data_IF_777856695448
#
_entry.id   IF_777856695448
#
_cell.length_a   1.000
_cell.length_b   1.000
_cell.length_c   1.000
_cell.angle_alpha   90.00
_cell.angle_beta   90.00
_cell.angle_gamma   90.00
#
_symmetry.space_group_name_H-M   'P 1'
#
loop_
_entity.id
_entity.type
_entity.pdbx_description
1 polymer ?
#
# COMPACT_ATOMS: atom_id res chain seq x y z
N UNK A 1 -3.11 4.21 13.15
CA UNK A 1 -3.47 2.58 13.33
C UNK A 1 -3.12 1.83 14.13
N UNK A 2 -3.22 0.95 15.11
CA UNK A 2 -2.50 -0.49 15.75
C UNK A 2 -1.96 -1.69 14.48
N UNK A 3 -1.09 -2.08 15.07
CA UNK A 3 0.02 -3.36 14.42
C UNK A 3 -1.19 -4.45 14.20
N UNK A 4 -1.95 -4.72 14.77
CA UNK A 4 -3.37 -5.79 14.82
C UNK A 4 -3.57 -5.65 13.47
N UNK A 5 -4.20 -4.26 13.49
CA UNK A 5 -4.99 -4.05 12.13
C UNK A 5 -3.62 -3.67 10.82
N UNK A 6 -2.51 -3.72 10.95
CA UNK A 6 -1.85 -3.51 9.43
C UNK A 6 -1.80 -5.13 9.52
N UNK A 7 -1.40 -5.96 10.36
CA UNK A 7 -1.52 -7.57 10.29
C UNK A 7 -2.33 -8.04 9.51
N UNK A 8 -3.54 -7.88 9.82
CA UNK A 8 -4.77 -7.80 9.20
C UNK A 8 -4.56 -7.62 7.25
N UNK A 9 -4.37 -6.72 7.31
CA UNK A 9 -4.58 -6.20 5.61
C UNK A 9 -3.33 -7.03 5.12
N UNK A 10 -2.09 -7.00 5.72
CA UNK A 10 -0.93 -8.01 4.84
C UNK A 10 -1.04 -9.52 4.75
N UNK A 11 -2.11 -9.96 5.75
CA UNK A 11 -2.34 -11.53 5.77
C UNK A 11 -3.88 -11.62 5.59
N UNK A 12 -4.54 -10.67 4.93
CA UNK A 12 -5.53 -10.97 4.02
C UNK A 12 -4.92 -11.56 2.69
N UNK A 13 -6.26 -12.26 2.25
CA UNK A 13 -6.41 -13.29 0.95
C UNK A 13 -7.22 -12.49 0.47
N UNK A 14 -6.51 -11.54 -0.27
CA UNK A 14 -7.62 -10.78 -1.30
C UNK A 14 -7.52 -11.54 -2.90
N UNK A 15 -8.71 -12.01 -3.28
CA UNK A 15 -9.01 -12.90 -4.30
C UNK A 15 -9.80 -12.21 -5.44
N UNK A 16 -9.51 -12.51 -6.17
CA UNK A 16 -10.30 -11.66 -7.76
C UNK A 16 -10.43 -13.04 -8.63
N UNK A 17 -11.63 -12.94 -9.08
CA UNK A 17 -12.56 -13.86 -10.01
C UNK A 17 -12.25 -13.33 -10.89
N UNK A 18 -11.78 -14.52 -11.86
CA UNK A 18 -11.58 -14.19 -13.56
C UNK A 18 -11.56 -16.00 -14.24
N UNK A 19 -12.72 -15.98 -15.18
CA UNK A 19 -12.78 -17.06 -15.92
C UNK A 19 -13.05 -18.36 -14.50
N UNK A 20 -12.44 -19.26 -15.29
CA UNK A 20 -13.50 -20.80 -14.66
C UNK A 20 -12.26 -20.94 -12.94
N UNK A 21 -10.97 -19.98 -12.58
CA UNK A 21 -9.85 -19.83 -11.49
C UNK A 21 -9.42 -18.40 -11.12
N UNK A 22 -10.06 -18.27 -9.53
CA UNK A 22 -9.50 -17.10 -9.22
C UNK A 22 -7.86 -16.93 -9.08
N UNK A 23 -7.45 -16.12 -9.33
CA UNK A 23 -6.33 -15.32 -8.79
C UNK A 23 -6.22 -14.49 -7.27
N UNK A 24 -4.81 -14.97 -6.60
CA UNK A 24 -4.72 -14.02 -5.53
C UNK A 24 -3.86 -12.60 -5.92
N UNK A 25 -3.97 -11.65 -5.20
CA UNK A 25 -3.15 -10.41 -4.94
C UNK A 25 -2.60 -10.68 -3.86
N UNK A 26 -1.22 -10.22 -3.71
CA UNK A 26 -0.78 -10.69 -2.28
C UNK A 26 0.31 -9.14 -2.21
N UNK A 27 -0.25 -8.50 -1.15
CA UNK A 27 0.65 -7.42 -0.90
C UNK A 27 2.05 -7.78 -0.58
N UNK A 28 3.09 -6.51 -1.28
CA UNK A 28 4.23 -6.81 -1.99
C UNK A 28 5.10 -7.53 -2.98
N UNK A 29 3.90 -8.38 -3.57
CA UNK A 29 4.17 -9.63 -4.38
C UNK A 29 3.96 -8.81 -5.81
N UNK A 30 4.80 -9.78 -6.74
CA UNK A 30 4.70 -9.39 -8.05
C UNK A 30 3.56 -9.87 -8.71
N UNK A 31 3.22 -9.00 -9.51
CA UNK A 31 1.47 -9.40 -10.08
C UNK A 31 1.14 -10.48 -10.87
N UNK A 32 0.08 -11.08 -10.10
CA UNK A 32 -0.20 -12.79 -10.92
C UNK A 32 0.17 -12.75 -12.66
N UNK A 33 0.56 -14.08 -13.10
CA UNK A 33 0.80 -13.95 -14.54
C UNK A 33 -1.06 -13.55 -14.94
N UNK A 34 -2.45 -14.27 -14.49
CA UNK A 34 -3.42 -14.24 -14.90
C UNK A 34 -3.93 -12.78 -14.80
N UNK A 35 -3.24 -11.51 -13.98
CA UNK A 35 -3.40 -10.20 -13.86
C UNK A 35 -2.88 -9.96 -15.19
N UNK A 36 -1.54 -9.61 -15.47
CA UNK A 36 -0.54 -9.66 -16.09
C UNK A 36 -0.98 -9.59 -17.61
N UNK A 37 -1.23 -10.92 -18.24
CA UNK A 37 -2.48 -11.52 -19.03
C UNK A 37 -3.19 -10.45 -19.32
N UNK A 38 -4.30 -10.69 -18.48
CA UNK A 38 -5.64 -9.65 -18.25
C UNK A 38 -5.42 -8.20 -18.78
N UNK A 39 -4.38 -7.66 -18.09
CA UNK A 39 -3.82 -6.25 -18.51
C UNK A 39 -3.55 -5.68 -19.76
N UNK A 40 -2.78 -6.92 -20.32
CA UNK A 40 -2.03 -6.66 -21.61
C UNK A 40 -2.86 -6.50 -22.88
N UNK A 41 -4.09 -7.84 -22.48
CA UNK A 41 -5.30 -7.88 -23.42
C UNK A 41 -6.31 -6.99 -23.80
N UNK A 42 -6.47 -6.48 -22.49
CA UNK A 42 -7.53 -5.20 -22.15
C UNK A 42 -6.09 -3.41 -22.63
N UNK A 43 -4.72 -3.76 -22.90
CA UNK A 43 -4.22 -2.49 -22.65
C UNK A 43 -4.43 -1.32 -21.95
N UNK A 44 -4.16 -2.25 -20.43
CA UNK A 44 -4.60 -1.12 -19.00
C UNK A 44 -3.21 -1.43 -18.68
N UNK A 45 -3.18 -0.47 -17.65
CA UNK A 45 -1.67 -0.28 -16.96
C UNK A 45 -1.83 -0.28 -15.76
N UNK A 46 -2.79 -0.53 -15.43
CA UNK A 46 -3.02 0.21 -13.52
C UNK A 46 -4.25 -0.26 -13.43
N UNK A 47 -4.31 -0.66 -11.74
CA UNK A 47 -5.63 -1.69 -11.36
C UNK A 47 -5.26 -1.15 -10.07
N UNK A 48 -6.90 -1.15 -9.09
CA UNK A 48 -7.11 -1.04 -7.74
C UNK A 48 -7.83 -2.13 -7.36
N UNK A 49 -7.52 -2.50 -5.90
CA UNK A 49 -8.65 -3.54 -5.37
C UNK A 49 -9.35 -3.15 -4.33
N UNK A 50 -10.56 -2.97 -4.23
CA UNK A 50 -11.64 -2.11 -3.06
C UNK A 50 -12.66 -2.86 -2.87
N UNK A 51 -12.88 -2.33 -1.40
CA UNK A 51 -14.57 -2.49 -0.95
C UNK A 51 -14.94 -1.42 -0.44
N UNK A 52 -16.18 -1.91 0.06
CA UNK A 52 -16.96 -0.84 0.88
C UNK A 52 -17.67 -1.34 1.98
N UNK A 53 -17.55 -2.70 2.57
CA UNK A 53 -16.95 -3.66 3.76
C UNK A 53 -16.53 -2.82 4.68
N UNK A 54 -17.19 -3.15 6.19
CA UNK A 54 -16.52 -2.37 7.34
C UNK A 54 -15.76 -1.52 7.18
N UNK A 55 -16.23 -0.17 7.11
CA UNK A 55 -16.05 1.10 7.16
C UNK A 55 -15.27 1.61 8.17
N UNK A 56 -13.97 1.97 7.93
CA UNK A 56 -12.53 2.11 8.97
C UNK A 56 -12.06 1.33 9.86
N UNK A 57 -12.50 0.15 8.66
CA UNK A 57 -12.32 -0.85 9.57
C UNK A 57 -12.90 -1.52 11.13
N UNK A 58 -14.59 -1.13 11.04
CA UNK A 58 -15.28 -1.07 12.13
C UNK A 58 -16.13 -2.03 11.35
N UNK A 59 -16.80 -3.44 12.13
CA UNK A 59 -17.26 -4.72 11.98
C UNK A 59 -18.96 -3.68 11.92
N UNK A 60 -19.54 -3.66 10.49
CA UNK A 60 -20.74 -3.64 10.14
C UNK A 60 -21.51 -4.84 10.25
N UNK A 61 -22.99 -4.71 9.92
CA UNK A 61 -23.83 -5.60 10.00
C UNK A 61 -24.09 -6.35 8.33
N UNK A 62 -23.86 -7.11 8.10
CA UNK A 62 -23.65 -7.48 6.94
C UNK A 62 -25.09 -7.20 5.98
N UNK A 63 -26.44 -6.96 6.17
CA UNK A 63 -27.29 -6.32 5.54
C UNK A 63 -26.31 -4.43 5.20
N UNK A 64 -25.95 -3.50 5.95
CA UNK A 64 -25.32 -3.03 5.86
C UNK A 64 -24.05 -2.47 5.01
N UNK A 65 -22.87 -3.79 5.29
CA UNK A 65 -22.42 -3.86 3.99
C UNK A 65 -22.34 -4.07 2.46
N UNK A 66 -23.67 -5.00 2.76
CA UNK A 66 -23.88 -5.21 1.25
C UNK A 66 -24.95 -3.95 0.54
N UNK A 67 -25.76 -3.19 1.25
CA UNK A 67 -26.05 -1.98 0.80
C UNK A 67 -24.90 -1.13 0.43
N UNK A 68 -23.60 -0.62 1.33
CA UNK A 68 -22.48 0.54 0.94
C UNK A 68 -22.00 -1.04 -0.68
N UNK A 69 -21.75 -1.89 -0.80
CA UNK A 69 -21.04 -2.35 -1.68
C UNK A 69 -21.88 -2.24 -2.99
N UNK A 70 -23.36 -2.48 -2.78
CA UNK A 70 -23.83 -2.11 -4.12
C UNK A 70 -24.07 -0.32 -4.65
N UNK A 71 -23.72 0.27 -3.55
CA UNK A 71 -23.59 2.03 -3.78
C UNK A 71 -22.19 1.99 -4.43
N UNK A 72 -20.95 1.22 -4.19
CA UNK A 72 -19.72 0.89 -4.64
C UNK A 72 -19.59 0.53 -6.67
N UNK A 73 -20.81 -0.59 -6.32
CA UNK A 73 -20.81 -0.67 -7.57
C UNK A 73 -21.54 0.09 -8.36
N UNK A 74 -22.57 0.44 -8.20
CA UNK A 74 -23.22 1.47 -9.01
C UNK A 74 -22.47 2.72 -9.48
N UNK A 75 -21.47 3.18 -8.35
CA UNK A 75 -20.55 4.26 -8.82
C UNK A 75 -19.46 3.88 -9.65
N UNK A 76 -18.93 2.48 -9.43
CA UNK A 76 -17.96 2.06 -10.67
C UNK A 76 -18.90 1.91 -11.94
N UNK A 77 -19.92 1.72 -12.20
CA UNK A 77 -20.81 1.02 -13.32
C UNK A 77 -20.73 2.32 -14.14
N UNK A 78 -20.99 3.00 -13.11
CA UNK A 78 -21.42 4.96 -13.77
C UNK A 78 -20.28 5.67 -14.42
N UNK A 79 -19.31 5.38 -13.86
CA UNK A 79 -17.74 6.01 -14.22
C UNK A 79 -17.36 4.81 -15.52
N UNK A 80 -17.86 3.95 -16.32
CA UNK A 80 -18.07 3.23 -17.03
C UNK A 80 -16.50 2.42 -16.59
N UNK A 81 -16.60 2.10 -15.43
CA UNK A 81 -15.11 0.74 -15.00
C UNK A 81 -15.22 -0.17 -15.41
N UNK A 82 -14.17 -1.20 -15.65
CA UNK A 82 -13.83 -2.85 -16.10
C UNK A 82 -13.76 -2.72 -14.26
N UNK A 83 -14.87 -3.61 -14.38
CA UNK A 83 -14.72 -4.59 -12.62
C UNK A 83 -14.55 -6.04 -12.88
N UNK A 84 -14.36 -6.70 -11.76
CA UNK A 84 -14.06 -7.86 -11.43
C UNK A 84 -14.55 -8.64 -10.18
N UNK A 85 -15.70 -8.82 -9.73
CA UNK A 85 -16.05 -9.57 -8.32
C UNK A 85 -14.67 -10.29 -7.70
N UNK A 86 -14.32 -10.05 -6.71
CA UNK A 86 -13.90 -10.47 -5.37
C UNK A 86 -13.63 -10.50 -3.87
N UNK A 87 -12.89 -11.10 -3.72
CA UNK A 87 -13.41 -11.14 -1.81
C UNK A 87 -12.17 -11.13 -1.09
N UNK A 88 -12.29 -10.59 0.16
CA UNK A 88 -11.17 -10.74 1.07
C UNK A 88 -11.54 -11.21 2.14
N UNK A 89 -10.67 -12.34 2.19
CA UNK A 89 -11.05 -13.26 3.39
C UNK A 89 -9.68 -13.40 4.89
N UNK A 90 -9.46 -13.73 6.14
CA UNK A 90 -8.71 -14.20 6.84
C UNK A 90 -7.95 -15.39 6.54
N UNK A 91 -6.61 -15.60 6.15
CA UNK A 91 -5.51 -16.81 5.56
C UNK A 91 -6.25 -17.92 6.90
N UNK A 92 -6.74 -17.58 8.12
CA UNK A 92 -7.28 -18.43 9.14
C UNK A 92 -9.19 -18.46 8.86
N UNK A 93 -9.21 -17.67 8.04
CA UNK A 93 -11.11 -17.74 7.97
C UNK A 93 -11.61 -17.41 9.62
N UNK A 94 -10.85 -16.66 10.21
CA UNK A 94 -11.32 -15.99 10.99
C UNK A 94 -12.45 -15.34 11.30
N UNK A 95 -12.55 -14.86 10.05
CA UNK A 95 -13.99 -13.98 9.75
C UNK A 95 -14.67 -14.03 8.58
N UNK A 96 -15.93 -13.33 8.35
CA UNK A 96 -16.68 -13.78 7.39
C UNK A 96 -16.14 -12.98 6.14
N UNK A 97 -16.33 -13.64 4.66
CA UNK A 97 -15.94 -13.11 3.53
C UNK A 97 -16.37 -11.79 3.05
N UNK A 98 -15.50 -11.11 2.94
CA UNK A 98 -15.69 -9.46 2.35
C UNK A 98 -15.54 -9.37 0.70
N UNK A 99 -16.97 -8.96 0.57
CA UNK A 99 -17.10 -9.17 -1.26
C UNK A 99 -16.37 -7.67 -1.52
N UNK A 100 -15.36 -7.64 -2.54
CA UNK A 100 -14.33 -6.43 -2.92
C UNK A 100 -14.46 -6.63 -4.43
N UNK A 101 -14.05 -5.52 -5.57
CA UNK A 101 -13.70 -5.46 -6.54
C UNK A 101 -12.66 -4.88 -7.18
N UNK A 102 -12.01 -6.22 -8.08
CA UNK A 102 -10.88 -5.26 -8.58
C UNK A 102 -11.44 -4.32 -9.87
N UNK A 103 -10.80 -3.65 -9.96
CA UNK A 103 -11.11 -1.76 -10.87
C UNK A 103 -9.80 -2.31 -11.76
N UNK A 104 -9.87 -2.16 -13.10
CA UNK A 104 -8.74 -1.98 -14.50
C UNK A 104 -8.48 -1.10 -14.70
N UNK A 105 -7.86 -0.20 -14.52
CA UNK A 105 -7.74 1.33 -15.22
C UNK A 105 -7.85 2.10 -15.27
N UNK A 106 -8.00 2.35 -13.56
CA UNK A 106 -8.21 2.87 -12.51
C UNK A 106 -6.95 4.11 -11.89
N UNK A 107 -7.27 5.00 -12.17
CA UNK A 107 -5.86 5.94 -11.22
C UNK A 107 -5.53 5.99 -10.17
N UNK A 108 -4.73 5.97 -9.50
CA UNK A 108 -4.21 5.98 -8.07
C UNK A 108 -5.18 7.23 -7.49
N UNK A 109 -5.40 8.62 -7.74
CA UNK A 109 -5.90 9.29 -7.51
C UNK A 109 -7.39 9.11 -7.44
N UNK A 110 -8.01 8.74 -8.32
CA UNK A 110 -9.15 8.08 -8.65
C UNK A 110 -9.74 7.08 -7.49
N UNK A 111 -8.70 5.58 -7.31
CA UNK A 111 -9.01 4.95 -6.60
C UNK A 111 -9.27 5.20 -5.26
N UNK A 112 -8.13 6.47 -4.55
CA UNK A 112 -7.99 6.71 -3.42
C UNK A 112 -9.20 7.68 -3.32
N UNK A 113 -9.73 8.28 -3.93
CA UNK A 113 -10.80 9.13 -3.95
C UNK A 113 -12.17 8.15 -3.28
N UNK A 114 -12.15 7.73 -4.38
CA UNK A 114 -13.06 6.22 -4.17
C UNK A 114 -12.89 5.13 -2.75
N UNK A 115 -12.07 5.35 -2.43
CA UNK A 115 -11.57 4.38 -1.03
C UNK A 115 -11.83 5.71 0.40
N UNK A 116 -11.92 6.74 0.03
CA UNK A 116 -12.08 7.64 0.98
C UNK A 116 -13.61 8.17 1.08
N UNK A 117 -14.77 8.32 -0.32
CA UNK A 117 -16.07 8.44 -0.38
C UNK A 117 -16.56 7.03 0.67
N UNK A 118 -15.94 5.54 0.69
CA UNK A 118 -16.06 4.75 1.37
C UNK A 118 -16.12 4.37 2.93
N UNK A 119 -14.80 5.49 2.99
CA UNK A 119 -14.18 5.26 3.96
C UNK A 119 -13.62 3.65 4.57
N UNK A 120 -12.57 3.63 2.98
CA UNK A 120 -11.38 2.71 3.69
C UNK A 120 -10.51 2.99 4.26
N UNK A 121 -9.71 2.11 4.60
CA UNK A 121 -8.07 2.88 5.67
C UNK A 121 -7.31 2.25 4.21
N UNK A 122 -7.71 1.75 3.66
CA UNK A 122 -6.57 0.75 2.43
C UNK A 122 -7.13 0.90 1.39
N UNK A 123 -6.33 0.22 0.08
CA UNK A 123 -6.69 -0.51 -0.74
C UNK A 123 -5.42 -0.83 -1.26
N UNK A 124 -5.61 -2.09 -2.71
CA UNK A 124 -4.40 -2.47 -3.20
C UNK A 124 -4.38 -2.17 -4.21
N UNK A 125 -3.20 -1.40 -5.19
CA UNK A 125 -2.91 -0.54 -6.28
C UNK A 125 -1.99 -1.43 -6.66
N UNK A 126 -1.76 -1.28 -7.95
CA UNK A 126 -0.58 -1.84 -8.64
C UNK A 126 -0.74 -1.57 -10.34
N UNK A 127 0.42 -1.70 -10.69
CA UNK A 127 0.76 -1.10 -11.88
C UNK A 127 1.39 -2.64 -13.00
N UNK A 128 1.61 -2.48 -14.32
CA UNK A 128 1.29 -3.50 -15.17
C UNK A 128 3.02 -3.79 -14.85
N UNK A 129 4.13 -3.15 -14.73
CA UNK A 129 5.19 -3.42 -14.17
C UNK A 129 5.86 -3.32 -12.83
N UNK A 130 5.06 -3.20 -12.02
CA UNK A 130 5.14 -3.28 -10.49
C UNK A 130 4.96 -4.60 -10.08
N UNK A 131 4.50 -4.12 -8.58
CA UNK A 131 3.76 -5.05 -7.41
C UNK A 131 2.84 -4.64 -6.98
N UNK A 132 2.06 -5.51 -6.44
CA UNK A 132 1.03 -5.28 -5.61
C UNK A 132 1.03 -4.18 -4.19
N UNK A 133 0.55 -3.04 -4.04
CA UNK A 133 0.67 -2.25 -3.40
C UNK A 133 -0.15 -2.02 -1.81
N UNK A 134 -0.33 -2.22 -1.40
CA UNK A 134 -1.15 -1.27 0.20
C UNK A 134 -1.63 -0.43 0.32
N UNK A 135 -1.71 0.72 -0.49
CA UNK A 135 -2.13 2.00 -0.47
C UNK A 135 -3.12 2.18 1.11
N UNK A 136 -2.37 2.99 2.09
CA UNK A 136 -3.52 3.50 2.91
C UNK A 136 -3.93 4.67 2.41
N UNK A 137 -5.11 5.33 3.28
CA UNK A 137 -5.63 6.64 2.87
C UNK A 137 -4.77 7.72 3.83
N UNK A 138 -4.33 7.26 4.83
CA UNK A 138 -3.80 8.43 5.76
C UNK A 138 -2.60 9.15 5.32
N UNK A 139 -2.93 10.30 5.59
CA UNK A 139 -1.54 10.99 5.06
C UNK A 139 -0.23 11.15 6.30
N UNK A 140 0.58 10.13 5.39
CA UNK A 140 1.78 9.83 6.91
C UNK A 140 2.64 10.86 7.21
N UNK A 141 2.81 10.81 8.36
CA UNK A 141 3.13 12.11 9.47
C UNK A 141 4.80 12.15 9.09
N UNK A 142 5.30 13.65 8.88
CA UNK A 142 7.05 13.83 9.20
C UNK A 142 7.51 13.21 10.67
N UNK A 143 8.60 12.24 10.49
CA UNK A 143 8.95 11.70 11.85
C UNK A 143 9.29 12.70 12.61
N UNK A 144 10.06 13.80 12.13
CA UNK A 144 10.74 15.01 12.97
C UNK A 144 9.72 15.77 13.43
N UNK A 145 8.20 15.67 12.67
CA UNK A 145 7.25 16.85 13.25
C UNK A 145 6.29 15.68 14.31
N UNK A 146 6.76 14.36 14.93
CA UNK A 146 5.74 13.77 15.40
C UNK A 146 6.43 14.05 17.37
N UNK A 147 5.81 14.82 17.84
CA UNK A 147 6.54 15.27 19.38
C UNK A 147 6.28 14.03 20.17
N UNK A 148 7.51 13.26 20.83
CA UNK A 148 7.61 12.85 21.44
C UNK A 148 6.05 12.74 23.00
N UNK A 149 5.70 11.72 23.14
CA UNK A 149 4.95 11.38 24.32
C UNK A 149 3.64 11.90 24.60
N UNK A 150 2.71 10.97 23.68
CA UNK A 150 1.29 10.76 23.98
C UNK A 150 0.29 9.96 23.07
N UNK A 151 0.39 8.77 23.68
CA UNK A 151 -0.04 7.58 23.21
C UNK A 151 -2.05 7.42 23.56
N UNK A 152 -2.47 8.19 22.85
CA UNK A 152 -4.01 7.65 23.27
C UNK A 152 -4.63 7.84 21.78
N UNK A 153 -4.99 6.25 21.33
CA UNK A 153 -5.33 6.19 20.08
C UNK A 153 -6.78 6.50 19.48
N UNK A 154 -7.37 7.28 20.42
CA UNK A 154 -8.97 8.12 20.37
C UNK A 154 -8.68 9.58 19.73
N UNK A 155 -7.68 10.14 20.15
CA UNK A 155 -8.03 11.57 19.96
C UNK A 155 -7.36 12.08 18.55
N UNK A 156 -6.69 11.53 17.51
CA UNK A 156 -6.49 11.80 16.57
C UNK A 156 -7.47 11.51 15.44
N UNK A 157 -8.39 10.93 15.56
CA UNK A 157 -9.37 10.76 14.21
C UNK A 157 -9.86 12.15 13.96
N UNK A 158 -10.05 13.28 14.83
CA UNK A 158 -10.36 14.85 14.26
C UNK A 158 -8.89 15.67 14.10
N UNK A 159 -7.76 15.74 14.43
CA UNK A 159 -6.76 16.44 14.03
C UNK A 159 -5.74 16.05 13.08
N UNK A 160 -6.13 14.68 12.51
CA UNK A 160 -5.60 14.75 11.07
C UNK A 160 -6.00 15.03 10.01
N UNK A 161 -7.15 15.32 9.99
CA UNK A 161 -8.41 16.75 8.98
C UNK A 161 -7.61 17.71 9.11
N UNK A 162 -6.91 18.25 9.94
CA UNK A 162 -6.25 19.61 9.83
C UNK A 162 -5.01 20.14 9.25
N UNK A 163 -4.66 18.39 9.17
CA UNK A 163 -3.36 19.16 8.29
C UNK A 163 -3.36 18.85 6.51
N UNK A 164 -4.78 18.54 5.87
CA UNK A 164 -5.25 18.29 4.58
C UNK A 164 -5.78 19.93 4.20
N UNK A 165 -4.22 20.24 3.55
CA UNK A 165 -5.07 21.61 2.61
C UNK A 165 -4.22 22.36 2.07
N UNK A 166 -2.78 21.31 2.15
CA UNK A 166 -2.12 21.72 1.24
C UNK A 166 -0.79 20.85 0.60
N UNK A 167 -1.18 19.60 0.40
CA UNK A 167 -0.39 18.29 -0.03
C UNK A 167 -0.91 17.91 -1.28
N UNK A 168 -2.14 18.00 -1.51
CA UNK A 168 -2.66 17.42 -3.25
C UNK A 168 -2.75 17.69 -4.01
N UNK A 169 -1.46 19.11 -4.43
CA UNK A 169 -1.41 19.77 -5.49
C UNK A 169 -0.28 18.68 -6.34
N UNK A 170 0.98 18.08 -5.48
CA UNK A 170 2.22 17.57 -5.68
C UNK A 170 1.83 16.32 -6.45
N UNK A 171 2.46 15.86 -7.91
CA UNK A 171 2.52 14.70 -8.56
C UNK A 171 3.97 13.72 -7.86
N UNK A 172 4.37 14.13 -6.88
CA UNK A 172 5.39 13.80 -6.62
C UNK A 172 5.29 11.92 -5.84
N UNK A 173 4.34 11.11 -6.16
CA UNK A 173 3.79 10.12 -4.92
C UNK A 173 4.77 9.09 -5.67
N UNK A 174 6.17 8.73 -5.96
CA UNK A 174 7.19 7.29 -6.40
C UNK A 174 7.50 6.45 -5.68
N UNK A 175 6.65 5.45 -5.95
CA UNK A 175 7.17 4.21 -5.03
C UNK A 175 7.57 4.01 -3.51
N UNK A 176 6.40 3.74 -2.56
CA UNK A 176 6.57 3.13 -1.22
C UNK A 176 7.05 2.25 -1.13
N UNK A 177 7.96 1.87 -1.40
CA UNK A 177 9.23 0.52 -0.31
C UNK A 177 9.84 1.15 0.65
N UNK A 178 10.11 0.14 1.59
CA UNK A 178 11.20 0.16 2.62
C UNK A 178 12.91 0.17 1.99
N UNK A 179 13.09 0.21 0.79
CA UNK A 179 13.90 0.21 0.21
C UNK A 179 14.13 1.30 -0.98
N UNK A 180 15.44 2.13 -0.44
CA UNK A 180 15.93 3.31 -1.75
C UNK A 180 16.65 2.47 -2.00
N UNK A 181 16.71 2.76 -3.74
CA UNK A 181 17.74 2.42 -4.59
C UNK A 181 18.89 2.80 -4.70
N UNK A 182 20.33 2.95 -4.49
CA UNK A 182 21.15 3.93 -4.34
C UNK A 182 21.61 4.07 -5.96
N UNK A 183 22.46 5.19 -6.38
CA UNK A 183 22.68 5.62 -7.69
C UNK A 183 23.57 4.83 -8.54
N UNK A 184 23.09 3.96 -9.61
CA UNK A 184 23.73 2.90 -10.05
C UNK A 184 24.77 3.22 -10.87
N UNK A 185 25.37 4.53 -10.67
CA UNK A 185 26.75 5.12 -11.41
C UNK A 185 27.98 4.99 -10.38
N UNK A 186 27.48 4.73 -8.86
CA UNK A 186 28.25 4.20 -7.75
C UNK A 186 29.19 2.71 -8.12
N UNK A 187 28.44 1.66 -8.71
CA UNK A 187 28.77 0.37 -8.19
C UNK A 187 28.29 -0.69 -9.29
N UNK A 188 28.33 -0.08 -10.80
CA UNK A 188 28.40 -0.59 -11.54
C UNK A 188 29.67 -1.29 -11.82
N UNK A 189 30.72 -1.02 -11.65
CA UNK A 189 32.43 -1.93 -11.45
C UNK A 189 32.19 -2.94 -10.47
N UNK A 190 31.59 -3.02 -9.26
CA UNK A 190 31.27 -4.09 -8.50
C UNK A 190 30.36 -5.21 -8.56
N UNK A 191 29.19 -4.46 -9.19
CA UNK A 191 28.31 -5.83 -9.27
C UNK A 191 28.16 -5.98 -10.62
N UNK A 192 27.88 -7.33 -10.82
CA UNK A 192 27.43 -7.34 -12.30
C UNK A 192 26.09 -8.30 -12.64
N UNK A 193 25.49 -9.18 -11.42
CA UNK A 193 24.27 -9.26 -11.73
C UNK A 193 23.53 -9.00 -10.69
N UNK A 194 23.75 -8.13 -9.33
CA UNK A 194 23.43 -7.91 -8.61
C UNK A 194 23.40 -6.09 -8.29
N UNK A 195 21.92 -5.64 -7.67
CA UNK A 195 21.82 -4.36 -7.60
C UNK A 195 22.02 -4.29 -5.96
N UNK A 196 23.13 -3.22 -5.68
CA UNK A 196 22.92 -2.81 -3.96
C UNK A 196 21.24 -1.89 -3.95
N UNK A 197 21.20 -2.47 -2.26
CA UNK A 197 19.55 -1.28 -2.35
C UNK A 197 19.88 -0.96 -0.82
N UNK A 198 19.38 0.13 -0.64
CA UNK A 198 19.56 0.71 0.65
C UNK A 198 18.78 0.22 1.54
N UNK A 199 18.26 -0.42 2.51
CA UNK A 199 16.74 -1.17 3.34
C UNK A 199 16.98 0.07 4.35
N UNK A 200 15.92 0.54 4.69
CA UNK A 200 15.36 0.90 6.22
C UNK A 200 13.96 0.07 6.68
N UNK A 201 13.73 0.61 7.95
CA UNK A 201 12.59 0.34 8.38
C UNK A 201 12.44 -0.93 8.95
N UNK A 202 11.07 -1.94 7.75
CA UNK A 202 10.70 -3.04 8.35
C UNK A 202 11.32 -4.04 7.87
N UNK A 203 12.05 -4.01 6.95
CA UNK A 203 12.87 -4.90 5.71
C UNK A 203 14.45 -5.09 6.53
N UNK A 204 15.05 -3.96 7.53
CA UNK A 204 16.55 -4.38 7.84
C UNK A 204 16.58 -5.29 9.10
N UNK A 205 17.86 -5.81 8.86
CA UNK A 205 18.19 -7.23 9.68
C UNK A 205 18.16 -7.30 11.09
N UNK A 206 17.21 -8.20 11.22
CA UNK A 206 16.32 -8.30 12.55
C UNK A 206 14.97 -7.65 12.79
N UNK A 207 14.62 -7.20 11.73
CA UNK A 207 12.85 -6.01 11.92
C UNK A 207 12.29 -7.28 11.45
N UNK A 208 10.53 -7.01 11.38
CA UNK A 208 9.67 -8.02 11.29
C UNK A 208 9.42 -7.92 9.83
N UNK A 209 9.97 -7.37 8.77
CA UNK A 209 9.76 -7.34 7.23
C UNK A 209 10.92 -7.99 6.78
N UNK A 210 12.26 -8.52 7.16
CA UNK A 210 13.14 -8.72 6.73
C UNK A 210 13.44 -10.44 6.36
N UNK A 211 12.33 -11.43 6.90
CA UNK A 211 11.55 -12.42 6.03
C UNK A 211 11.31 -12.22 4.57
N UNK A 212 11.37 -11.56 4.16
CA UNK A 212 10.74 -10.92 2.60
C UNK A 212 12.11 -10.85 1.87
N UNK A 213 13.38 -10.71 2.57
CA UNK A 213 14.92 -10.46 2.14
C UNK A 213 15.32 -11.50 1.57
N UNK A 214 14.87 -12.80 1.10
CA UNK A 214 15.20 -14.30 0.42
C UNK A 214 15.79 -13.45 -0.76
N UNK A 215 17.22 -14.68 -0.98
CA UNK A 215 18.40 -14.22 -2.31
C UNK A 215 18.74 -12.66 -1.93
N UNK A 216 19.27 -12.11 -0.94
CA UNK A 216 19.70 -10.94 -0.50
C UNK A 216 20.60 -11.53 0.13
N UNK A 217 22.02 -10.42 -0.22
CA UNK A 217 23.13 -10.78 1.13
C UNK A 217 23.28 -9.23 1.77
N UNK A 218 23.29 -9.18 3.18
CA UNK A 218 23.95 -8.00 3.66
C UNK A 218 24.99 -7.17 3.42
N UNK A 219 25.18 -6.42 2.41
CA UNK A 219 26.90 -5.86 2.51
C UNK A 219 26.97 -5.27 3.52
N UNK A 220 26.52 -4.32 4.61
CA UNK A 220 27.01 -3.60 5.35
C UNK A 220 25.58 -3.25 6.02
N UNK A 221 25.55 -3.28 7.21
CA UNK A 221 24.81 -2.48 8.36
C UNK A 221 24.90 -1.24 9.26
N UNK A 222 24.03 -0.67 9.83
CA UNK A 222 24.29 0.68 10.02
C UNK A 222 24.40 1.95 9.43
N UNK A 223 24.51 1.94 8.20
CA UNK A 223 24.81 2.83 6.80
C UNK A 223 23.79 3.88 7.37
N UNK A 224 24.38 5.20 7.12
CA UNK A 224 23.66 6.40 6.95
C UNK A 224 23.61 6.88 5.73
N UNK A 225 22.48 7.49 5.36
CA UNK A 225 22.22 8.39 3.93
C UNK A 225 21.37 9.65 4.71
N UNK A 226 21.60 10.67 3.63
CA UNK A 226 21.30 11.83 3.94
C UNK A 226 20.55 12.28 2.42
N UNK A 227 19.79 13.46 2.71
CA UNK A 227 19.28 13.79 1.03
C UNK A 227 17.58 13.16 0.79
N UNK A 228 16.99 12.84 2.40
CA UNK A 228 15.92 12.45 2.29
C UNK A 228 15.36 12.56 3.34
N UNK A 229 13.66 13.07 3.49
CA UNK A 229 12.92 12.73 4.48
C UNK A 229 11.95 11.93 5.16
N UNK A 230 11.87 10.97 6.37
CA UNK A 230 11.39 10.28 6.78
C UNK A 230 10.09 10.70 7.12
N UNK A 231 9.30 10.16 6.82
CA UNK A 231 7.21 10.05 6.67
C UNK A 231 7.01 8.57 7.54
N UNK A 232 6.20 8.94 8.51
CA UNK A 232 5.50 7.48 9.18
C UNK A 232 4.29 7.06 8.65
N UNK A 233 3.37 6.22 8.22
CA UNK A 233 2.14 5.97 8.63
C UNK A 233 2.20 5.55 10.10
N UNK A 234 2.78 5.60 10.80
CA UNK A 234 3.10 4.99 12.28
C UNK A 234 3.64 3.49 12.03
N UNK A 235 3.89 2.66 11.09
CA UNK A 235 4.38 1.43 11.10
C UNK A 235 5.45 1.33 9.64
N UNK A 236 5.23 1.86 8.75
CA UNK A 236 6.23 1.66 7.44
C UNK A 236 6.54 3.35 7.59
N UNK A 237 7.78 3.32 8.29
CA UNK A 237 8.56 4.71 7.48
C UNK A 237 8.45 4.51 6.24
N UNK A 238 8.58 5.52 5.45
CA UNK A 238 9.36 5.49 4.13
C UNK A 238 9.84 7.07 3.86
N UNK A 239 11.24 6.58 2.59
CA UNK A 239 11.89 8.10 2.84
C UNK A 239 11.48 8.95 1.39
N UNK A 240 11.14 10.10 1.06
CA UNK A 240 10.95 10.81 0.34
C UNK A 240 12.36 11.70 -0.13
N UNK A 241 13.05 11.75 -1.34
CA UNK A 241 14.26 12.78 -1.83
C UNK A 241 13.47 14.22 -1.67
N UNK A 242 14.78 14.87 -0.53
CA UNK A 242 14.49 16.23 -0.53
C UNK A 242 16.08 16.58 -0.10
N UNK A 243 16.24 17.99 -1.22
CA UNK A 243 17.45 18.55 -1.32
C UNK A 243 17.70 19.04 0.32
N UNK A 244 16.62 19.49 1.14
CA UNK A 244 16.63 20.25 2.07
C UNK A 244 16.67 19.13 3.15
N UNK A 245 16.95 18.09 3.34
CA UNK A 245 16.71 16.92 4.40
C UNK A 245 17.66 17.53 5.20
N UNK A 246 17.32 17.61 6.17
CA UNK A 246 18.16 17.13 7.79
C UNK A 246 18.55 16.20 8.15
N UNK A 247 17.48 15.07 7.65
CA UNK A 247 17.35 13.71 8.60
C UNK A 247 17.93 12.55 8.64
N UNK A 248 19.26 12.47 8.70
CA UNK A 248 20.14 11.10 9.03
C UNK A 248 18.71 9.99 8.78
N UNK A 249 19.39 9.07 7.76
CA UNK A 249 18.48 7.56 7.80
C UNK A 249 19.25 6.31 7.77
N UNK A 250 19.21 5.33 8.92
CA UNK A 250 19.64 4.41 8.88
C UNK A 250 19.32 3.07 8.36
N UNK A 251 20.16 2.68 8.08
CA UNK A 251 19.63 1.62 7.27
C UNK A 251 20.47 -0.26 7.39
#
# INVERSE_FOLDING_TARGET
>A
MNQRLLNAYVNTDYLVFFKEKPFQLIPGSPLPEQLLELLNLKKLKTFAYITAYNPNSLLQENSENVKRQESLKAELVRKERWILPGYSQSKKKDWEREESFFVAGISLPEAMHLAYQFSQNAILFGELEGFVDLKFLYEPCRISEMKNGDFQLHDEYQRTKQCSSSFLSEPRIRRYLDIVYLPVDLYQELFVDTIPIFVYGTLRAGEVGNRFMKNTTLLESNVLIYGYELYSNRYYPYAVPSEDSKDWIRG
#
